data_IF_506991884114
#
_entry.id   IF_506991884114
#
_cell.length_a   1.000
_cell.length_b   1.000
_cell.length_c   1.000
_cell.angle_alpha   90.00
_cell.angle_beta   90.00
_cell.angle_gamma   90.00
#
_symmetry.space_group_name_H-M   'P 1'
#
loop_
_entity.id
_entity.type
_entity.pdbx_description
1 polymer ?
#
# COMPACT_ATOMS: atom_id res chain seq x y z
N UNK A 1 -5.51 -28.00 31.95
CA UNK A 1 -5.24 -28.01 30.44
C UNK A 1 -4.97 -26.78 30.24
N UNK A 2 -4.14 -26.09 29.38
CA UNK A 2 -3.19 -25.04 29.32
C UNK A 2 -4.20 -24.16 28.46
N UNK A 3 -4.58 -23.07 28.87
CA UNK A 3 -4.90 -22.19 28.31
C UNK A 3 -4.14 -21.28 27.08
N UNK A 4 -4.23 -21.94 26.22
CA UNK A 4 -3.10 -21.75 25.07
C UNK A 4 -3.62 -19.95 24.64
N UNK A 5 -3.02 -19.27 25.63
CA UNK A 5 -3.07 -17.20 25.13
C UNK A 5 -2.06 -17.69 23.63
N UNK A 6 -3.19 -17.32 22.76
CA UNK A 6 -2.58 -17.23 21.08
C UNK A 6 -2.18 -15.64 21.42
N UNK A 7 -1.03 -15.38 21.00
CA UNK A 7 -1.28 -14.03 21.20
C UNK A 7 -1.33 -13.12 20.22
N UNK A 8 -2.30 -12.54 21.03
CA UNK A 8 -2.88 -10.86 20.04
C UNK A 8 -2.14 -10.20 19.11
N UNK A 9 -1.51 -10.39 18.69
CA UNK A 9 0.31 -9.61 18.03
C UNK A 9 -0.39 -10.02 16.31
N UNK A 10 -0.98 -11.04 16.16
CA UNK A 10 -1.21 -11.62 14.90
C UNK A 10 -2.68 -11.33 13.91
N UNK A 11 -3.35 -10.33 14.79
CA UNK A 11 -4.60 -9.69 14.55
C UNK A 11 -4.31 -8.21 14.25
N UNK A 12 -3.93 -7.40 14.57
CA UNK A 12 -3.08 -6.48 13.78
C UNK A 12 -2.87 -6.08 12.79
N UNK A 13 -1.57 -7.21 12.27
CA UNK A 13 -0.98 -7.50 11.08
C UNK A 13 -2.07 -7.46 9.50
N UNK A 14 -3.17 -8.36 9.61
CA UNK A 14 -4.21 -8.22 8.59
C UNK A 14 -4.27 -7.19 8.11
N UNK A 15 -4.82 -5.85 8.71
CA UNK A 15 -5.23 -4.98 7.75
C UNK A 15 -3.55 -3.97 8.04
N UNK A 16 -2.59 -3.90 8.82
CA UNK A 16 -1.42 -3.21 8.88
C UNK A 16 -0.88 -3.98 7.65
N UNK A 17 -0.74 -5.07 7.43
CA UNK A 17 -0.03 -5.93 6.27
C UNK A 17 -0.78 -6.10 4.99
N UNK A 18 -1.80 -5.40 4.95
CA UNK A 18 -2.70 -5.64 3.60
C UNK A 18 -2.00 -3.66 3.24
N UNK A 19 -2.16 -3.20 4.12
CA UNK A 19 -1.81 -1.66 4.00
C UNK A 19 -0.27 -1.43 3.59
N UNK A 20 0.55 -2.12 4.29
CA UNK A 20 1.86 -2.58 4.25
C UNK A 20 2.51 -2.67 2.52
N UNK A 21 1.45 -4.43 2.12
CA UNK A 21 1.57 -4.38 0.84
C UNK A 21 1.02 -3.42 -0.61
N UNK A 22 0.08 -2.80 -0.13
CA UNK A 22 -0.74 -1.84 -0.69
C UNK A 22 0.40 -0.39 -1.15
N UNK A 23 0.90 -0.19 0.06
CA UNK A 23 2.11 0.99 0.16
C UNK A 23 2.91 0.83 -0.77
N UNK A 24 3.86 -0.66 -0.45
CA UNK A 24 4.78 -1.28 -1.29
C UNK A 24 4.61 -1.45 -2.87
N UNK A 25 3.70 -1.81 -3.22
CA UNK A 25 3.28 -1.69 -4.65
C UNK A 25 3.17 -0.50 -5.40
N UNK A 26 2.50 0.55 -4.42
CA UNK A 26 1.91 2.22 -4.73
C UNK A 26 3.67 2.74 -4.73
N UNK A 27 4.52 2.25 -3.68
CA UNK A 27 5.81 2.88 -4.41
C UNK A 27 6.51 2.26 -5.38
N UNK A 28 6.41 0.96 -5.38
CA UNK A 28 7.33 0.68 -6.39
C UNK A 28 6.72 1.30 -7.84
N UNK A 29 5.45 1.05 -8.11
CA UNK A 29 4.80 1.34 -9.19
C UNK A 29 4.62 2.67 -9.37
N UNK A 30 4.78 3.63 -8.34
CA UNK A 30 5.50 5.40 -8.67
C UNK A 30 6.40 5.23 -8.72
N UNK A 31 7.68 4.36 -8.51
CA UNK A 31 9.20 4.56 -8.41
C UNK A 31 9.42 4.29 -10.29
N UNK A 32 8.90 3.29 -10.89
CA UNK A 32 8.77 2.94 -12.05
C UNK A 32 8.32 3.86 -12.85
N UNK A 33 6.81 4.04 -12.36
CA UNK A 33 6.08 5.06 -13.63
C UNK A 33 6.83 6.21 -13.57
N UNK A 34 7.37 7.43 -12.55
CA UNK A 34 8.09 8.64 -12.06
C UNK A 34 9.42 8.17 -13.06
N UNK A 35 10.28 7.31 -12.72
CA UNK A 35 11.45 7.18 -13.45
C UNK A 35 10.87 6.98 -15.12
N UNK A 36 10.32 6.52 -15.41
CA UNK A 36 10.11 6.73 -17.25
C UNK A 36 9.41 7.52 -17.28
N UNK A 37 8.46 8.40 -16.91
CA UNK A 37 7.84 9.81 -17.25
C UNK A 37 9.02 10.69 -17.24
N UNK A 38 10.27 10.76 -16.00
CA UNK A 38 10.98 11.49 -15.97
C UNK A 38 12.46 11.37 -16.95
N UNK A 39 12.79 10.17 -17.48
CA UNK A 39 13.13 9.88 -18.65
C UNK A 39 12.72 10.77 -20.09
N UNK A 40 11.22 10.31 -19.69
CA UNK A 40 10.42 11.68 -21.20
C UNK A 40 10.45 12.88 -21.27
N UNK A 41 10.41 13.67 -19.95
CA UNK A 41 10.57 14.96 -19.60
C UNK A 41 12.29 15.38 -19.43
N UNK A 42 13.47 14.61 -19.90
CA UNK A 42 14.53 14.82 -19.33
C UNK A 42 14.74 15.21 -18.24
N UNK A 43 14.01 14.79 -17.13
CA UNK A 43 13.78 15.69 -15.60
C UNK A 43 13.49 14.21 -14.84
N UNK A 44 14.82 13.20 -14.72
CA UNK A 44 14.09 12.06 -13.60
C UNK A 44 13.74 12.76 -12.26
N UNK A 45 14.44 13.88 -11.48
CA UNK A 45 13.95 14.36 -10.50
C UNK A 45 12.28 14.44 -10.01
N UNK A 46 11.91 15.37 -11.70
CA UNK A 46 10.13 15.86 -11.38
C UNK A 46 10.01 14.67 -11.50
N UNK A 47 10.36 13.95 -12.13
CA UNK A 47 9.22 12.40 -12.95
C UNK A 47 9.41 11.35 -11.52
N UNK A 48 10.35 11.09 -10.82
CA UNK A 48 10.26 10.51 -9.72
C UNK A 48 9.85 10.82 -8.45
N UNK A 49 9.92 12.20 -8.67
CA UNK A 49 9.01 13.10 -7.11
C UNK A 49 7.48 12.59 -7.13
N UNK A 50 7.20 13.42 -8.89
CA UNK A 50 5.59 12.66 -9.47
C UNK A 50 5.23 11.55 -9.31
N UNK A 51 6.10 10.43 -9.31
CA UNK A 51 5.67 9.25 -9.83
C UNK A 51 5.53 8.31 -8.31
N UNK A 52 6.27 8.79 -7.47
CA UNK A 52 6.31 8.25 -5.39
C UNK A 52 5.28 8.77 -5.22
N UNK A 53 4.96 10.83 -5.29
CA UNK A 53 3.49 10.94 -4.76
C UNK A 53 2.64 10.96 -5.49
N UNK A 54 1.99 10.34 -7.00
CA UNK A 54 1.31 9.53 -7.11
C UNK A 54 1.18 8.07 -6.85
N UNK A 55 1.99 7.25 -6.70
CA UNK A 55 1.99 5.84 -6.77
C UNK A 55 1.33 5.30 -5.03
N UNK A 56 2.73 6.63 -4.43
CA UNK A 56 1.77 6.45 -2.95
C UNK A 56 0.65 6.71 -2.26
N UNK A 57 -0.07 7.66 -3.19
CA UNK A 57 -1.39 8.07 -2.87
C UNK A 57 -2.57 7.09 -4.00
N UNK A 58 -1.85 6.35 -4.50
CA UNK A 58 -2.45 5.60 -5.11
C UNK A 58 -2.90 4.19 -4.66
N UNK A 59 -1.99 4.10 -4.01
CA UNK A 59 -1.37 2.70 -2.88
C UNK A 59 -2.08 3.04 -1.89
N UNK A 60 -1.96 4.01 -1.03
CA UNK A 60 -3.04 4.09 0.24
C UNK A 60 -4.47 4.22 -0.39
N UNK A 61 -4.92 4.85 -1.10
CA UNK A 61 -6.26 5.09 -2.24
C UNK A 61 -6.99 3.70 -2.18
N UNK A 62 -6.30 2.83 -2.68
CA UNK A 62 -6.70 1.64 -3.61
C UNK A 62 -6.64 0.33 -1.63
N UNK A 63 -6.14 0.67 -0.80
CA UNK A 63 -5.03 -0.21 -0.11
C UNK A 63 -6.25 0.08 1.17
N UNK A 64 -6.38 1.56 1.35
CA UNK A 64 -7.94 1.82 1.92
C UNK A 64 -9.69 1.86 1.98
N UNK A 65 -9.57 1.59 0.43
CA UNK A 65 -11.00 1.18 -0.02
C UNK A 65 -11.13 -0.67 0.27
N UNK A 66 -10.00 -1.15 -0.11
CA UNK A 66 -9.96 -2.50 0.30
C UNK A 66 -10.33 -3.52 1.38
N UNK A 67 -9.18 -2.01 2.66
CA UNK A 67 -9.60 -2.58 3.53
C UNK A 67 -11.17 -2.53 4.32
N UNK A 68 -11.23 -1.10 3.92
CA UNK A 68 -12.62 -0.83 4.07
C UNK A 68 -13.80 -1.57 3.11
N UNK A 69 -13.93 -2.32 2.34
CA UNK A 69 -14.29 -3.39 1.55
C UNK A 69 -14.43 -4.27 2.22
N UNK A 70 -13.30 -5.03 2.68
CA UNK A 70 -13.09 -6.32 3.57
C UNK A 70 -13.61 -6.08 4.90
N UNK A 71 -13.54 -5.41 5.34
CA UNK A 71 -14.28 -4.98 6.89
C UNK A 71 -15.80 -4.91 6.84
N UNK A 72 -16.42 -4.15 5.79
CA UNK A 72 -17.52 -4.91 5.58
C UNK A 72 -18.59 -5.81 5.00
N UNK A 73 -17.56 -7.01 4.08
CA UNK A 73 -17.49 -8.32 3.98
C UNK A 73 -17.55 -9.42 5.08
N UNK A 74 -16.90 -8.97 5.98
CA UNK A 74 -16.68 -9.58 7.52
C UNK A 74 -18.05 -9.55 8.75
N UNK A 75 -19.26 -8.65 8.14
CA UNK A 75 -20.13 -8.30 8.65
C UNK A 75 -21.66 -8.92 8.18
N UNK A 76 -21.16 -10.62 8.20
CA UNK A 76 -22.69 -10.43 7.70
C UNK A 76 -22.39 -12.46 7.83
#
# INVERSE_FOLDING_TARGET
>A
MTSNNMPSGAEGLGIAGNLGVWLAFGSLFGAVFGTTVGIFFDNIALGAALGLALGLALGLAIGSVFIARRNAAGES
#
